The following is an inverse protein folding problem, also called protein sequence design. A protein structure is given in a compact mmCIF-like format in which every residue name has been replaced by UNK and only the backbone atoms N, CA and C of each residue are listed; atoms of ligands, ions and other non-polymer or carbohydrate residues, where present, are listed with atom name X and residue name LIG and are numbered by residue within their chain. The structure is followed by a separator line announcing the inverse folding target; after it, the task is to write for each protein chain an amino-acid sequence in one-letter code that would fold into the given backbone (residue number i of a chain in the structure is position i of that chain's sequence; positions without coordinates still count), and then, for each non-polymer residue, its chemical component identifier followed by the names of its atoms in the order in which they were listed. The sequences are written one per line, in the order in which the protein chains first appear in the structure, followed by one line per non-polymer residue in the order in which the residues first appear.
data_IF_281637045123
#
_entry.id   IF_281637045123
#
_cell.length_a   1.000
_cell.length_b   1.000
_cell.length_c   1.000
_cell.angle_alpha   90.00
_cell.angle_beta   90.00
_cell.angle_gamma   90.00
#
_symmetry.space_group_name_H-M   'P 1'
#
loop_
_entity.id
_entity.type
_entity.pdbx_description
1 polymer ?
#
# COMPACT_ATOMS: atom_id res chain seq x y z
N UNK A 1 19.73 1.01 15.11
CA UNK A 1 18.30 1.19 13.71
C UNK A 1 18.32 0.92 12.54
N UNK A 2 17.65 -0.11 12.00
CA UNK A 2 17.97 -0.63 10.38
C UNK A 2 18.63 0.24 9.26
N UNK A 3 19.52 -0.53 8.78
CA UNK A 3 19.95 0.29 7.74
C UNK A 3 18.35 0.58 6.47
N UNK A 4 18.29 2.03 5.67
CA UNK A 4 17.44 2.01 4.51
C UNK A 4 17.31 0.57 3.78
N UNK A 5 18.53 0.42 3.19
CA UNK A 5 18.81 -0.10 2.08
C UNK A 5 18.39 -1.49 2.57
N UNK A 6 18.56 -2.11 4.17
CA UNK A 6 17.53 -3.13 4.55
C UNK A 6 16.34 -3.31 4.24
N UNK A 7 15.50 -1.98 5.16
CA UNK A 7 14.07 -1.82 4.28
C UNK A 7 13.95 -2.14 3.38
N UNK A 8 14.18 -1.43 2.07
CA UNK A 8 13.99 -1.13 0.79
C UNK A 8 14.04 -2.67 0.19
N UNK A 9 15.22 -3.25 0.86
CA UNK A 9 15.30 -4.48 0.21
C UNK A 9 14.04 -5.74 0.80
N UNK A 10 13.78 -5.87 2.13
CA UNK A 10 12.74 -6.27 2.32
C UNK A 10 11.56 -5.86 2.02
N UNK A 11 11.17 -5.02 1.18
CA UNK A 11 9.93 -4.96 0.78
C UNK A 11 10.21 -5.41 -0.97
N UNK A 12 11.25 -5.36 -1.88
CA UNK A 12 11.44 -5.98 -2.83
C UNK A 12 11.40 -7.47 -2.64
N UNK A 13 12.24 -8.06 -1.64
CA UNK A 13 11.97 -9.90 -1.58
C UNK A 13 10.70 -9.95 -1.12
N UNK A 14 9.85 -9.83 -0.69
CA UNK A 14 8.21 -9.81 -0.30
C UNK A 14 7.36 -9.76 -1.13
N UNK A 15 7.82 -8.34 -2.13
CA UNK A 15 6.85 -8.09 -3.26
C UNK A 15 7.56 -9.59 -4.79
N UNK A 16 8.92 -9.95 -4.39
CA UNK A 16 9.43 -10.71 -5.27
C UNK A 16 9.21 -12.37 -5.05
N UNK A 17 9.07 -12.60 -4.03
CA UNK A 17 8.55 -13.46 -3.55
C UNK A 17 6.99 -14.04 -3.78
N UNK A 18 5.96 -13.16 -3.40
CA UNK A 18 4.69 -13.23 -3.25
C UNK A 18 4.29 -13.33 -5.15
N UNK A 19 5.26 -12.39 -5.82
CA UNK A 19 4.48 -12.40 -7.38
C UNK A 19 5.27 -14.19 -7.95
N UNK A 20 6.67 -14.64 -7.13
CA UNK A 20 7.13 -15.81 -7.49
C UNK A 20 6.15 -16.75 -7.06
N UNK A 21 5.67 -17.09 -6.21
CA UNK A 21 4.67 -17.65 -5.57
C UNK A 21 3.54 -18.00 -6.30
N UNK A 22 2.77 -16.80 -6.36
CA UNK A 22 1.54 -16.60 -7.54
C UNK A 22 1.70 -17.08 -8.97
N UNK A 23 2.89 -17.67 -9.12
CA UNK A 23 3.74 -17.38 -10.76
C UNK A 23 2.41 -16.42 -11.77
N UNK A 24 2.25 -15.27 -11.09
CA UNK A 24 1.21 -14.08 -11.74
C UNK A 24 1.50 -13.04 -10.85
N UNK A 25 1.65 -11.85 -11.72
CA UNK A 25 1.74 -10.32 -10.91
C UNK A 25 2.71 -9.71 -11.50
N UNK A 26 3.09 -8.47 -11.05
CA UNK A 26 3.93 -7.41 -11.95
C UNK A 26 5.19 -7.11 -10.54
N UNK A 27 5.77 -7.50 -10.87
CA UNK A 27 7.36 -7.25 -9.97
C UNK A 27 8.05 -5.97 -10.22
N UNK A 28 7.86 -5.44 -11.51
CA UNK A 28 8.57 -4.36 -11.78
C UNK A 28 8.86 -2.92 -10.96
N UNK A 29 7.24 -2.81 -10.94
CA UNK A 29 7.13 -1.11 -9.54
C UNK A 29 7.14 -1.45 -8.66
N UNK A 30 7.28 -2.65 -7.91
CA UNK A 30 7.37 -2.88 -6.47
C UNK A 30 9.28 -2.99 -6.40
N UNK A 31 9.90 -3.41 -7.27
CA UNK A 31 11.40 -3.24 -6.87
C UNK A 31 11.75 -1.99 -7.25
N UNK A 32 10.96 -1.63 -8.27
CA UNK A 32 11.93 0.02 -8.93
C UNK A 32 11.42 1.19 -7.51
N UNK A 33 10.28 1.16 -7.07
CA UNK A 33 10.01 2.16 -6.21
C UNK A 33 9.82 1.40 -4.73
N UNK A 34 10.53 0.68 -4.47
CA UNK A 34 10.88 0.28 -3.06
C UNK A 34 11.60 1.41 -1.93
N UNK A 35 12.86 1.81 -2.66
CA UNK A 35 13.84 3.05 -2.44
C UNK A 35 13.01 4.57 -1.77
N UNK A 36 12.02 4.73 -2.75
CA UNK A 36 11.19 5.87 -2.70
C UNK A 36 9.91 5.50 -1.50
N UNK A 37 9.03 4.17 -1.44
CA UNK A 37 7.91 4.03 -0.86
C UNK A 37 8.94 3.92 0.66
N UNK A 38 9.79 3.47 0.83
CA UNK A 38 10.53 2.94 2.38
C UNK A 38 10.94 4.50 2.97
N UNK A 39 11.79 5.48 2.10
CA UNK A 39 11.41 6.90 2.58
C UNK A 39 10.31 7.16 2.90
N UNK A 40 9.48 7.32 1.75
CA UNK A 40 7.75 7.89 2.01
C UNK A 40 7.21 7.54 3.97
N UNK A 41 6.99 6.22 4.04
CA UNK A 41 6.22 5.36 5.14
C UNK A 41 7.49 5.40 6.18
N UNK A 42 8.67 5.56 6.10
CA UNK A 42 9.73 5.75 7.26
C UNK A 42 9.93 7.36 7.78
N UNK A 43 9.50 8.24 6.69
CA UNK A 43 10.14 10.24 7.23
C UNK A 43 8.84 10.57 7.12
N UNK A 44 7.82 10.50 5.89
CA UNK A 44 6.71 11.49 5.52
C UNK A 44 5.54 11.19 5.91
N UNK A 45 4.92 9.94 5.49
CA UNK A 45 4.15 9.01 5.92
C UNK A 45 3.13 9.63 7.50
N UNK A 46 2.35 10.10 7.51
CA UNK A 46 1.34 9.77 9.11
C UNK A 46 -0.03 9.27 9.48
N UNK A 47 0.60 8.00 9.62
CA UNK A 47 -0.31 6.87 10.16
C UNK A 47 -0.54 6.42 11.48
N UNK A 48 -0.82 5.22 11.96
CA UNK A 48 -1.41 4.40 12.95
C UNK A 48 -1.49 2.92 12.36
N UNK A 49 -0.82 1.87 12.71
CA UNK A 49 -1.12 0.63 12.19
C UNK A 49 -2.57 -0.27 12.69
N UNK A 50 -1.64 0.45 14.03
CA UNK A 50 -3.04 0.06 15.03
C UNK A 50 -3.95 0.75 15.18
N UNK A 51 -4.49 1.88 14.45
CA UNK A 51 -5.64 2.73 14.15
C UNK A 51 -5.77 3.56 12.78
N UNK A 52 -5.73 2.03 11.99
CA UNK A 52 -5.84 2.45 10.43
C UNK A 52 -6.81 3.36 9.86
N UNK A 53 -8.19 3.40 11.11
CA UNK A 53 -9.16 4.08 10.47
C UNK A 53 -9.35 5.51 11.06
N UNK A 54 -8.36 6.10 11.92
CA UNK A 54 -7.49 7.49 12.28
C UNK A 54 -8.25 8.35 11.28
N UNK A 55 -8.99 9.43 11.77
CA UNK A 55 -9.52 10.09 10.66
C UNK A 55 -8.44 11.41 10.63
N UNK A 56 -7.46 11.46 11.08
CA UNK A 56 -6.64 12.60 10.35
C UNK A 56 -5.38 11.51 10.06
N UNK A 57 -5.20 10.40 9.59
CA UNK A 57 -4.20 10.03 8.78
C UNK A 57 -3.54 10.52 7.66
N UNK A 58 -2.89 10.44 6.77
CA UNK A 58 -2.10 10.65 6.05
C UNK A 58 -3.07 9.01 4.98
N UNK A 59 -3.21 9.48 3.79
CA UNK A 59 -4.12 8.47 2.95
C UNK A 59 -3.21 8.13 1.53
N UNK A 60 -2.62 6.97 1.83
CA UNK A 60 -1.24 6.54 0.67
C UNK A 60 -2.62 5.81 -0.88
N UNK A 61 -2.25 6.41 -1.63
CA UNK A 61 -3.16 5.71 -2.85
C UNK A 61 -2.00 5.04 -3.83
N UNK A 62 -2.27 3.83 -3.52
CA UNK A 62 -1.70 3.34 -5.02
C UNK A 62 -1.95 3.85 -6.64
N UNK A 63 -1.81 4.45 -7.21
CA UNK A 63 -2.34 4.69 -8.68
C UNK A 63 -1.95 3.73 -9.79
N UNK A 64 -0.61 3.08 -9.34
CA UNK A 64 -0.13 1.80 -10.42
C UNK A 64 -0.80 0.61 -9.85
N UNK A 65 -1.85 0.11 -9.45
CA UNK A 65 -2.45 -0.98 -9.00
C UNK A 65 -1.48 -1.97 -9.52
N UNK A 66 -1.52 -2.39 -10.40
CA UNK A 66 -0.58 -3.26 -10.59
C UNK A 66 0.21 -3.78 -9.79
N UNK A 67 1.31 -2.99 -9.23
CA UNK A 67 1.97 -3.02 -7.92
C UNK A 67 2.03 -3.47 -7.10
N UNK A 68 0.58 -4.13 -6.59
CA UNK A 68 -0.06 -4.37 -5.62
C UNK A 68 0.98 -4.91 -4.36
N UNK A 69 2.06 -5.65 -4.55
CA UNK A 69 2.85 -6.62 -3.82
C UNK A 69 3.41 -5.55 -3.29
N UNK A 70 3.94 -4.08 -3.62
CA UNK A 70 4.22 -2.89 -2.85
C UNK A 70 3.76 -2.80 -1.55
N UNK A 71 2.39 -2.62 -2.04
CA UNK A 71 1.55 -1.99 -0.87
C UNK A 71 1.38 -3.28 0.57
N UNK A 72 1.14 -4.61 -0.41
CA UNK A 72 0.95 -5.28 0.76
C UNK A 72 2.76 -5.39 1.75
N UNK A 73 3.36 -5.50 1.20
CA UNK A 73 5.01 -5.50 2.00
C UNK A 73 4.82 -4.47 2.91
N UNK A 74 4.71 -3.06 2.55
CA UNK A 74 4.34 -1.97 3.38
C UNK A 74 3.68 -2.36 4.54
N UNK A 75 2.08 -3.04 4.20
CA UNK A 75 1.15 -2.79 5.41
C UNK A 75 1.48 -3.71 6.31
N UNK A 76 2.51 -4.89 5.58
CA UNK A 76 2.71 -6.11 6.75
C UNK A 76 3.77 -5.57 7.33
N UNK A 77 4.79 -4.93 6.86
CA UNK A 77 6.49 -4.66 7.45
C UNK A 77 5.81 -3.17 8.52
N UNK A 78 4.73 -2.12 8.37
CA UNK A 78 4.69 -1.26 8.92
C UNK A 78 4.05 -1.92 10.44
N UNK A 79 3.34 -2.88 10.15
CA UNK A 79 2.84 -3.37 11.15
C UNK A 79 0.55 -3.62 11.51
N UNK A 80 0.19 -3.81 10.35
CA UNK A 80 -1.12 -3.32 9.98
C UNK A 80 -1.72 -5.79 10.49
N UNK A 81 -2.78 -5.20 11.33
CA UNK A 81 -2.74 -6.74 12.04
C UNK A 81 -3.06 -7.82 10.57
N UNK A 82 -4.23 -7.05 9.55
CA UNK A 82 -4.37 -8.23 8.74
C UNK A 82 -3.97 -8.28 7.47
N UNK A 83 -2.42 -7.32 7.44
CA UNK A 83 -1.74 -8.03 6.54
C UNK A 83 -0.41 -8.54 7.10
N UNK A 84 -0.69 -10.02 6.96
CA UNK A 84 -0.02 -11.27 7.77
C UNK A 84 1.04 -11.65 6.63
N UNK A 85 2.09 -12.32 6.74
CA UNK A 85 2.80 -13.04 6.06
C UNK A 85 2.55 -14.35 5.09
N UNK A 86 1.21 -14.96 5.81
CA UNK A 86 0.28 -15.91 5.18
C UNK A 86 -0.59 -15.15 4.30
N UNK A 87 -1.24 -14.51 4.05
CA UNK A 87 -1.60 -13.28 3.18
C UNK A 87 -0.83 -13.03 1.95
N UNK A 88 0.43 -12.50 2.11
CA UNK A 88 1.29 -12.26 1.28
C UNK A 88 1.29 -13.59 0.23
N UNK A 89 1.83 -14.77 1.37
CA UNK A 89 2.22 -15.73 0.73
C UNK A 89 0.86 -16.68 0.00
N UNK A 90 -0.58 -16.05 0.06
CA UNK A 90 -1.60 -15.91 -0.87
C UNK A 90 -1.86 -15.14 -1.74
N UNK A 91 -0.91 -14.71 -2.23
CA UNK A 91 -0.76 -13.50 -3.11
C UNK A 91 -1.80 -14.20 -4.65
N UNK A 92 -2.83 -13.31 -4.95
CA UNK A 92 -4.03 -13.63 -6.12
C UNK A 92 -4.45 -14.85 -5.89
N UNK A 93 -4.45 -15.46 -4.99
CA UNK A 93 -5.20 -16.79 -4.56
C UNK A 93 -6.98 -16.46 -3.85
N UNK A 94 -7.96 -17.46 -4.74
CA UNK A 94 -9.11 -17.38 -4.44
C UNK A 94 -9.22 -17.00 -2.53
N UNK A 95 -10.16 -16.30 -2.60
CA UNK A 95 -10.21 -15.48 -0.97
C UNK A 95 -9.22 -15.28 -0.41
N UNK A 96 -8.23 -15.06 -0.72
CA UNK A 96 -6.61 -13.57 -0.18
C UNK A 96 -6.88 -12.73 -0.14
N UNK A 97 -6.92 -12.42 1.12
CA UNK A 97 -7.30 -10.14 1.38
C UNK A 97 -5.86 -9.72 0.50
N UNK A 98 -5.12 -10.40 -0.23
CA UNK A 98 -4.12 -9.57 -0.87
C UNK A 98 -4.08 -10.02 -2.68
N UNK A 99 -5.39 -9.49 -3.03
CA UNK A 99 -5.74 -9.34 -4.32
C UNK A 99 -4.67 -8.88 -5.50
N UNK A 100 -5.02 -9.33 -6.46
CA UNK A 100 -4.04 -8.62 -7.80
C UNK A 100 -4.07 -7.42 -7.86
N UNK A 101 -4.75 -6.53 -7.54
CA UNK A 101 -4.89 -5.21 -7.44
C UNK A 101 -5.73 -5.10 -6.12
N UNK A 102 -4.95 -3.74 -5.55
CA UNK A 102 -5.63 -3.44 -4.04
C UNK A 102 -7.52 -3.00 -4.26
N UNK A 103 -8.18 -3.83 -3.75
CA UNK A 103 -9.08 -3.89 -3.59
C UNK A 103 -9.53 -3.14 -1.66
N UNK A 104 -10.64 -1.85 -1.96
CA UNK A 104 -10.73 -1.43 -0.81
C UNK A 104 -11.66 -2.11 -0.16
N UNK A 105 -11.26 -2.40 1.51
CA UNK A 105 -12.34 -3.17 2.12
C UNK A 105 -11.28 -4.70 2.42
N UNK A 106 -10.72 -5.15 1.61
CA UNK A 106 -10.26 -6.26 1.47
C UNK A 106 -9.04 -6.64 2.80
N UNK A 107 -8.14 -5.04 2.66
CA UNK A 107 -6.86 -5.15 4.11
C UNK A 107 -7.09 -3.27 4.52
N UNK A 108 -6.67 -3.57 5.96
CA UNK A 108 -6.74 -1.73 6.62
C UNK A 108 -5.70 -1.26 5.89
N UNK A 109 -5.74 0.10 5.74
CA UNK A 109 -4.84 0.83 4.79
C UNK A 109 -4.81 0.39 3.22
N UNK A 110 -5.61 0.07 2.60
CA UNK A 110 -6.23 0.00 1.21
C UNK A 110 -7.43 1.08 1.32
N UNK A 111 -6.86 2.61 0.73
CA UNK A 111 -7.75 3.53 1.03
C UNK A 111 -8.59 3.97 -0.20
N UNK A 112 -8.63 3.10 -1.01
CA UNK A 112 -9.36 3.16 -2.47
C UNK A 112 -9.16 2.11 -3.47
N UNK A 113 -10.29 1.08 -4.32
CA UNK A 113 -9.64 0.44 -5.41
C UNK A 113 -8.92 0.79 -6.80
N UNK A 114 -7.67 0.21 -7.11
CA UNK A 114 -7.23 0.70 -8.03
C UNK A 114 -6.97 -0.42 -8.93
N UNK A 115 -6.35 -0.01 -10.19
CA UNK A 115 -6.28 -1.06 -11.39
C UNK A 115 -6.20 -0.28 -12.43
N UNK A 116 -7.12 0.24 -12.93
CA UNK A 116 -6.88 0.87 -14.44
C UNK A 116 -5.87 2.03 -14.10
N UNK A 117 -4.89 2.45 -15.24
CA UNK A 117 -4.04 3.45 -14.80
C UNK A 117 -4.36 4.58 -14.95
N UNK A 118 -3.92 5.65 -14.27
CA UNK A 118 -4.54 7.02 -13.64
C UNK A 118 -5.82 6.90 -12.85
N UNK A 119 -6.31 6.25 -12.30
CA UNK A 119 -7.83 6.16 -11.44
C UNK A 119 -7.31 6.84 -10.51
N UNK A 120 -6.05 6.20 -9.50
CA UNK A 120 -5.47 6.07 -8.26
C UNK A 120 -5.23 7.45 -7.96
N UNK A 121 -4.64 8.35 -8.78
CA UNK A 121 -4.35 9.80 -8.78
C UNK A 121 -5.32 10.04 -9.19
N UNK A 122 -6.40 10.41 -9.65
CA UNK A 122 -7.66 11.23 -9.55
C UNK A 122 -8.18 10.96 -8.68
N UNK A 123 -8.48 9.87 -7.87
CA UNK A 123 -9.22 9.66 -6.77
C UNK A 123 -8.53 10.36 -5.69
N UNK A 124 -7.16 10.66 -5.72
CA UNK A 124 -6.32 10.99 -4.48
C UNK A 124 -6.69 12.65 -4.35
N UNK A 125 -6.26 12.94 -5.93
CA UNK A 125 -7.17 14.45 -6.05
C UNK A 125 -8.30 14.84 -5.29
N UNK A 126 -9.35 14.33 -5.77
CA UNK A 126 -10.40 14.03 -5.31
C UNK A 126 -10.53 14.26 -4.05
N UNK A 127 -10.11 12.98 -3.39
CA UNK A 127 -9.62 13.28 -1.49
C UNK A 127 -9.14 14.84 -1.38
N UNK A 128 -7.88 15.36 -2.01
CA UNK A 128 -7.59 16.31 -1.49
C UNK A 128 -8.21 17.88 -1.14
N UNK A 129 -8.87 17.53 -2.72
CA UNK A 129 -9.59 18.75 -3.04
C UNK A 129 -11.32 18.31 -1.64
N UNK A 130 -11.67 17.82 -1.17
CA UNK A 130 -12.81 17.13 0.07
C UNK A 130 -12.22 17.59 1.10
N UNK A 131 -10.28 17.14 1.31
CA UNK A 131 -10.18 17.48 2.53
C UNK A 131 -9.71 19.52 2.95
N UNK A 132 -8.92 19.83 1.58
CA UNK A 132 -9.33 21.26 1.69
C UNK A 132 -10.56 21.98 1.72
N UNK A 133 -12.07 21.29 1.14
CA UNK A 133 -12.87 22.35 1.43
C UNK A 133 -13.68 21.94 3.09
N UNK A 134 -13.43 20.66 3.49
CA UNK A 134 -13.62 20.04 4.60
C UNK A 134 -12.83 21.22 5.79
N UNK A 135 -11.58 20.96 5.87
CA UNK A 135 -10.83 22.47 6.69
C UNK A 135 -11.43 24.05 6.94
N UNK A 136 -12.22 24.23 5.59
CA UNK A 136 -12.82 25.05 5.31
C UNK A 136 -14.00 25.47 6.21
N UNK A 137 -14.78 24.90 6.11
CA UNK A 137 -15.94 24.61 7.26
C UNK A 137 -15.85 24.48 8.60
N UNK A 138 -14.32 24.20 9.12
CA UNK A 138 -14.24 24.36 10.86
C UNK A 138 -13.60 25.36 11.39
N UNK A 139 -13.62 26.68 10.10
CA UNK A 139 -13.29 28.09 10.92
C UNK A 139 -14.15 29.17 10.84
#
# INVERSE_FOLDING_TARGET
MVAHKDLANAVRFLAAEGVQKANSGHPGMPMGMADVATVLFTKFLKFDAKAPHWADRDRFVLSAGHGSMLLYSLLYLTGYEQATLDQLKSFRQLGSRCAGHPEYGHLEGIETTTGPLGQGISTAVGMAIAEKLDRKSVV
#
